data_IF_163220463624
#
_entry.id   IF_163220463624
#
_cell.length_a   1.000
_cell.length_b   1.000
_cell.length_c   1.000
_cell.angle_alpha   90.00
_cell.angle_beta   90.00
_cell.angle_gamma   90.00
#
_symmetry.space_group_name_H-M   'P 1'
#
loop_
_entity.id
_entity.type
_entity.pdbx_description
1 polymer ?
#
# COMPACT_ATOMS: atom_id res chain seq x y z
N UNK A 1 30.46 -17.71 15.93
CA UNK A 1 29.28 -17.04 15.49
C UNK A 1 28.65 -17.36 14.54
N UNK A 2 27.24 -17.88 14.98
CA UNK A 2 25.78 -18.06 14.09
C UNK A 2 24.62 -18.11 14.61
N UNK A 3 24.14 -17.55 15.61
CA UNK A 3 22.94 -17.20 16.28
C UNK A 3 22.79 -15.58 15.56
N UNK A 4 23.47 -14.85 15.76
CA UNK A 4 23.35 -13.33 15.43
C UNK A 4 22.73 -12.71 13.82
N UNK A 5 23.69 -14.11 12.74
CA UNK A 5 23.18 -14.05 11.62
C UNK A 5 21.85 -14.24 11.27
N UNK A 6 21.24 -15.55 12.03
CA UNK A 6 19.98 -16.17 11.59
C UNK A 6 19.21 -15.48 12.30
N UNK A 7 19.19 -14.38 13.57
CA UNK A 7 18.53 -13.74 13.77
C UNK A 7 17.94 -12.64 12.75
N UNK A 8 19.34 -11.73 12.18
CA UNK A 8 19.51 -11.17 11.38
C UNK A 8 18.51 -11.23 9.74
N UNK A 9 18.32 -12.88 9.54
CA UNK A 9 17.71 -12.87 8.18
C UNK A 9 16.21 -13.44 8.35
N UNK A 10 16.04 -13.64 9.68
CA UNK A 10 14.30 -13.74 10.34
C UNK A 10 13.62 -12.78 10.67
N UNK A 11 14.81 -11.57 10.95
CA UNK A 11 14.06 -10.42 11.31
C UNK A 11 13.44 -9.38 10.27
N UNK A 12 14.65 -9.72 9.04
CA UNK A 12 14.30 -9.21 7.31
C UNK A 12 13.45 -9.28 7.03
N UNK A 13 12.95 -11.08 6.96
CA UNK A 13 11.86 -12.07 6.82
C UNK A 13 10.51 -11.67 7.18
N UNK A 14 10.78 -11.61 8.55
CA UNK A 14 9.73 -10.91 9.51
C UNK A 14 9.26 -9.56 8.56
N UNK A 15 10.21 -8.39 8.73
CA UNK A 15 9.70 -6.94 7.94
C UNK A 15 9.38 -7.25 6.61
N UNK A 16 9.61 -7.86 6.06
CA UNK A 16 9.30 -8.27 4.29
C UNK A 16 7.85 -8.75 4.45
N UNK A 17 7.27 -9.77 5.31
CA UNK A 17 6.08 -10.32 5.34
C UNK A 17 5.18 -9.29 5.97
N UNK A 18 5.34 -8.23 6.92
CA UNK A 18 4.69 -7.55 7.69
C UNK A 18 4.67 -6.18 6.32
N UNK A 19 5.25 -5.73 5.50
CA UNK A 19 4.91 -4.79 4.63
C UNK A 19 4.31 -5.23 3.61
N UNK A 20 4.06 -6.79 3.14
CA UNK A 20 3.73 -6.98 2.16
C UNK A 20 1.87 -7.39 2.84
N UNK A 21 1.91 -7.38 4.32
CA UNK A 21 0.30 -7.60 4.09
C UNK A 21 -0.11 -6.43 4.68
N UNK A 22 0.87 -5.24 5.13
CA UNK A 22 0.50 -3.90 4.93
C UNK A 22 0.07 -3.25 3.67
N UNK A 23 0.34 -4.07 2.95
CA UNK A 23 0.18 -3.40 1.14
C UNK A 23 -0.90 -4.42 1.00
N UNK A 24 -1.12 -5.53 1.14
CA UNK A 24 -2.59 -6.07 0.97
C UNK A 24 -3.27 -5.59 1.60
N UNK A 25 -3.21 -5.48 2.60
CA UNK A 25 -4.61 -4.72 3.37
C UNK A 25 -4.99 -3.34 2.81
N UNK A 26 -4.20 -2.16 2.53
CA UNK A 26 -4.55 -1.34 2.08
C UNK A 26 -4.97 -1.64 0.05
N UNK A 27 -4.42 -2.16 -0.07
CA UNK A 27 -4.99 -2.92 -1.85
C UNK A 27 -6.32 -3.13 -1.26
N UNK A 28 -6.74 -4.00 -0.44
CA UNK A 28 -7.94 -4.26 0.11
C UNK A 28 -9.00 -2.83 0.11
N UNK A 29 -8.30 -2.40 1.17
CA UNK A 29 -8.90 -1.12 1.91
C UNK A 29 -8.99 -0.11 0.36
N UNK A 30 -8.01 0.65 -0.16
CA UNK A 30 -8.52 0.72 -1.59
C UNK A 30 -9.62 0.25 -2.32
N UNK A 31 -9.90 -0.89 -2.67
CA UNK A 31 -10.34 -1.87 -3.81
C UNK A 31 -11.74 -1.36 -3.30
N UNK A 32 -12.36 -1.40 -2.08
CA UNK A 32 -12.99 -0.92 -0.82
C UNK A 32 -14.30 -0.08 -1.62
N UNK A 33 -13.70 1.16 -2.45
CA UNK A 33 -13.98 2.38 -3.00
C UNK A 33 -13.88 1.99 -4.28
N UNK A 34 -15.41 1.17 -4.51
CA UNK A 34 -15.34 1.14 -6.14
C UNK A 34 -16.17 1.68 -6.98
N UNK A 35 -16.84 3.14 -6.62
CA UNK A 35 -17.40 3.65 -7.32
C UNK A 35 -17.04 4.80 -8.08
N UNK A 36 -17.15 5.65 -8.84
CA UNK A 36 -16.59 6.56 -9.64
C UNK A 36 -16.96 8.05 -8.71
N UNK A 37 -17.69 7.34 -8.25
CA UNK A 37 -18.05 9.27 -7.03
C UNK A 37 -16.86 8.58 -5.88
N UNK A 38 -17.15 7.89 -5.53
CA UNK A 38 -15.98 7.46 -3.69
C UNK A 38 -14.55 7.47 -4.32
N UNK A 39 -14.29 7.06 -5.56
CA UNK A 39 -12.75 7.48 -6.13
C UNK A 39 -12.43 9.08 -6.20
N UNK A 40 -13.38 9.31 -6.96
CA UNK A 40 -13.32 11.18 -6.89
C UNK A 40 -13.39 11.77 -5.56
N UNK A 41 -13.59 11.45 -4.71
CA UNK A 41 -13.71 11.83 -3.41
C UNK A 41 -12.58 11.75 -2.89
N UNK A 42 -12.02 10.70 -2.81
CA UNK A 42 -10.77 10.15 -2.29
C UNK A 42 -9.69 10.98 -2.92
N UNK A 43 -9.78 10.89 -4.48
CA UNK A 43 -8.99 11.79 -5.03
C UNK A 43 -8.90 13.32 -4.83
N UNK A 44 -9.94 13.92 -4.14
CA UNK A 44 -10.18 15.28 -3.60
C UNK A 44 -8.94 15.38 -1.90
N UNK A 45 -9.46 14.26 -1.80
CA UNK A 45 -8.90 14.20 -0.18
C UNK A 45 -7.28 14.03 -0.20
N UNK A 46 -6.90 13.76 -0.83
CA UNK A 46 -5.27 13.22 -1.44
C UNK A 46 -4.67 14.43 -1.70
N UNK A 47 -5.22 15.35 -2.64
CA UNK A 47 -5.05 16.34 -3.11
C UNK A 47 -4.39 17.75 -2.36
N UNK A 48 -4.91 17.08 -1.02
CA UNK A 48 -4.52 18.20 0.38
C UNK A 48 -4.19 18.11 0.96
N UNK A 49 -2.55 16.59 0.47
CA UNK A 49 -1.48 16.35 1.27
C UNK A 49 -0.56 16.32 0.21
N UNK A 50 1.14 16.59 0.47
CA UNK A 50 1.94 16.54 -0.37
C UNK A 50 2.37 15.04 -1.01
N UNK A 51 2.75 14.73 -2.44
CA UNK A 51 2.94 13.69 -3.12
C UNK A 51 3.00 12.84 -2.70
N UNK A 52 4.36 12.98 -1.89
CA UNK A 52 5.53 12.59 -0.67
C UNK A 52 4.47 11.61 0.09
N UNK A 53 3.45 11.81 0.53
CA UNK A 53 2.76 11.51 1.82
C UNK A 53 1.68 10.56 1.04
N UNK A 54 1.46 10.79 0.07
CA UNK A 54 0.60 10.07 -0.74
C UNK A 54 0.70 9.53 -1.86
N UNK A 55 2.17 9.20 -2.05
CA UNK A 55 2.34 8.59 -3.30
C UNK A 55 2.06 6.79 -3.14
N UNK A 56 2.27 6.17 -1.85
CA UNK A 56 2.04 5.01 -1.83
C UNK A 56 -0.08 4.27 -2.55
N UNK A 57 -0.34 5.10 -1.68
CA UNK A 57 -1.86 4.82 -1.85
C UNK A 57 -1.98 5.47 -3.39
N UNK A 58 -1.44 6.68 -4.06
CA UNK A 58 -2.00 6.87 -5.67
C UNK A 58 -1.24 5.95 -6.47
N UNK A 59 -0.38 5.12 -6.21
CA UNK A 59 0.51 4.10 -7.13
C UNK A 59 -0.36 2.89 -7.20
N UNK A 60 -1.07 2.46 -5.47
CA UNK A 60 -2.38 1.44 -5.75
C UNK A 60 -3.72 1.97 -6.23
N UNK A 61 -4.02 3.01 -6.25
CA UNK A 61 -5.08 3.41 -7.08
C UNK A 61 -4.77 3.47 -8.67
N UNK A 62 -3.82 3.25 -8.79
CA UNK A 62 -3.37 3.68 -10.71
C UNK A 62 -3.68 2.36 -11.42
N UNK A 63 -2.61 1.36 -10.71
CA UNK A 63 -3.03 -0.20 -10.42
C UNK A 63 -4.17 -0.73 -10.42
N UNK A 64 -5.01 -0.16 -9.22
CA UNK A 64 -6.29 -0.63 -9.69
C UNK A 64 -7.40 -0.63 -10.98
N UNK A 65 -7.41 0.87 -11.08
CA UNK A 65 -7.56 1.53 -12.49
C UNK A 65 -7.09 0.99 -13.78
N UNK A 66 -5.87 0.82 -14.00
CA UNK A 66 -5.78 -0.50 -14.52
C UNK A 66 -5.89 -1.97 -15.01
N UNK A 67 -6.79 -2.18 -13.53
CA UNK A 67 -6.65 -3.85 -13.41
C UNK A 67 -8.44 -4.04 -13.98
N UNK A 68 -9.10 -2.53 -14.08
CA UNK A 68 -10.15 -2.81 -13.86
C UNK A 68 -11.11 -2.43 -15.68
N UNK A 69 -10.03 -1.37 -16.16
CA UNK A 69 -10.05 -0.98 -17.74
C UNK A 69 -10.36 -2.66 -18.51
#
# INVERSE_FOLDING_TARGET
MSTTQHRSIRDRMAARRAQQQHRQSLEQELASFATPAERLELELILSRYPDEKTAEVRDILSRQQVQAA
#
